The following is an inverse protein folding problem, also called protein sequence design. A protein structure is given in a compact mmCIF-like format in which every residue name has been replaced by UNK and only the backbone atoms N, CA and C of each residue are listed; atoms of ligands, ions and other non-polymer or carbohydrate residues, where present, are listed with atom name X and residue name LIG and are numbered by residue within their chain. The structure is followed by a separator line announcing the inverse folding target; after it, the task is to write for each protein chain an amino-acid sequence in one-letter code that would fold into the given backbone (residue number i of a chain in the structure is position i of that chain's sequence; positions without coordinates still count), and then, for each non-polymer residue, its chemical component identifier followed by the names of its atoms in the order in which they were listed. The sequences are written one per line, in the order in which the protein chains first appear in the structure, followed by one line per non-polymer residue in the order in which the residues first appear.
data_IF_070142112486
#
_entry.id   IF_070142112486
#
_cell.length_a   1.000
_cell.length_b   1.000
_cell.length_c   1.000
_cell.angle_alpha   90.00
_cell.angle_beta   90.00
_cell.angle_gamma   90.00
#
_symmetry.space_group_name_H-M   'P 1'
#
loop_
_entity.id
_entity.type
_entity.pdbx_description
1 polymer ?
#
# COMPACT_ATOMS: atom_id res chain seq x y z
N UNK A 1 18.37 -19.87 -14.11
CA UNK A 1 17.89 -19.71 -13.03
C UNK A 1 16.39 -19.55 -13.01
N UNK A 2 16.07 -19.93 -11.78
CA UNK A 2 14.43 -19.66 -11.06
C UNK A 2 14.45 -17.95 -11.38
N UNK A 3 13.23 -17.67 -11.50
CA UNK A 3 12.85 -16.01 -11.18
C UNK A 3 13.03 -15.88 -9.78
N UNK A 4 13.10 -16.77 -8.65
CA UNK A 4 13.25 -16.99 -7.16
C UNK A 4 14.95 -16.50 -6.94
N UNK A 5 15.52 -17.29 -7.63
CA UNK A 5 17.02 -17.38 -7.62
C UNK A 5 17.37 -15.39 -8.11
N UNK A 6 16.76 -15.38 -9.25
CA UNK A 6 16.88 -13.97 -9.96
C UNK A 6 16.86 -12.74 -8.64
N UNK A 7 15.87 -13.15 -8.15
CA UNK A 7 15.45 -11.88 -7.01
C UNK A 7 16.38 -12.12 -5.76
N UNK A 8 16.43 -12.97 -5.32
CA UNK A 8 17.74 -13.75 -4.56
C UNK A 8 18.76 -13.15 -4.59
N UNK A 9 19.59 -12.91 -5.68
CA UNK A 9 20.30 -12.59 -6.85
C UNK A 9 20.48 -10.76 -6.40
N UNK A 10 19.03 -10.12 -6.74
CA UNK A 10 18.94 -8.68 -7.03
C UNK A 10 18.84 -8.07 -5.22
N UNK A 11 18.44 -8.78 -4.11
CA UNK A 11 18.35 -8.44 -2.85
C UNK A 11 19.65 -8.68 -2.81
N UNK A 12 20.35 -9.90 -2.84
CA UNK A 12 21.94 -9.69 -2.11
C UNK A 12 23.09 -8.58 -2.85
N UNK A 13 22.60 -8.27 -4.00
CA UNK A 13 23.38 -7.48 -4.70
C UNK A 13 23.05 -5.86 -4.07
N UNK A 14 21.47 -5.70 -4.15
CA UNK A 14 21.12 -4.80 -3.44
C UNK A 14 22.06 -4.14 -1.59
N UNK A 15 21.99 -5.29 -1.42
CA UNK A 15 22.34 -5.35 0.53
C UNK A 15 24.11 -4.81 0.08
N UNK A 16 24.71 -5.88 -0.74
CA UNK A 16 25.81 -5.37 -0.64
C UNK A 16 26.40 -3.98 -1.19
N UNK A 17 25.59 -3.51 -2.33
CA UNK A 17 26.00 -1.79 -2.49
C UNK A 17 25.61 -1.20 -1.40
N UNK A 18 24.69 -1.20 -0.31
CA UNK A 18 23.90 -0.57 0.64
C UNK A 18 24.74 -0.35 1.71
N UNK A 19 25.38 -1.92 1.85
CA UNK A 19 26.85 -1.95 2.64
C UNK A 19 28.38 -1.41 2.40
N UNK A 20 28.38 -1.21 0.74
CA UNK A 20 29.40 -0.94 0.45
C UNK A 20 29.34 0.99 0.16
N UNK A 21 27.95 1.42 0.14
CA UNK A 21 27.99 2.81 0.39
C UNK A 21 27.76 3.31 2.05
N UNK A 22 27.14 3.02 2.34
CA UNK A 22 27.51 3.01 4.02
C UNK A 22 28.70 3.05 4.66
N UNK A 23 29.55 2.07 4.76
CA UNK A 23 30.57 1.64 4.91
C UNK A 23 31.81 2.87 3.56
N UNK A 24 31.52 3.92 3.09
CA UNK A 24 32.44 4.72 2.42
C UNK A 24 32.47 5.74 3.02
N UNK A 25 30.85 6.47 3.45
CA UNK A 25 31.09 7.50 4.83
C UNK A 25 30.75 7.03 5.80
N UNK A 26 31.75 6.21 6.44
CA UNK A 26 31.85 5.54 8.13
C UNK A 26 33.34 5.16 8.52
N UNK A 27 34.27 5.25 7.03
CA UNK A 27 35.89 4.42 7.58
C UNK A 27 36.77 5.25 7.51
N UNK A 28 37.61 6.24 8.19
CA UNK A 28 38.93 6.79 8.46
C UNK A 28 40.04 5.75 8.59
N UNK A 29 39.92 4.68 7.83
CA UNK A 29 40.54 3.23 7.88
C UNK A 29 42.30 3.32 6.73
N UNK A 30 43.25 3.80 6.06
CA UNK A 30 43.62 3.73 5.58
C UNK A 30 44.11 2.59 4.80
N UNK A 31 44.17 1.06 5.57
CA UNK A 31 44.42 -0.02 5.19
C UNK A 31 43.57 -0.69 3.88
N UNK A 32 42.40 0.13 3.50
CA UNK A 32 41.52 -0.40 2.77
C UNK A 32 41.56 -0.06 0.90
N UNK A 33 42.86 0.81 0.85
CA UNK A 33 43.08 1.75 -0.33
C UNK A 33 43.21 1.45 -1.69
N UNK A 34 43.05 0.14 -1.66
CA UNK A 34 43.19 -0.21 -2.93
C UNK A 34 42.23 -1.68 -3.72
N UNK A 35 41.14 -1.57 -3.57
CA UNK A 35 40.30 -2.73 -4.44
C UNK A 35 38.60 -2.13 -4.15
N UNK A 36 38.68 -1.19 -3.80
CA UNK A 36 37.30 -0.12 -4.12
C UNK A 36 37.06 1.03 -5.18
N UNK A 37 37.88 0.80 -6.03
CA UNK A 37 38.01 1.91 -6.80
C UNK A 37 37.63 0.83 -7.94
N UNK A 38 38.38 -0.30 -8.17
CA UNK A 38 38.16 -1.29 -8.96
C UNK A 38 36.60 -2.13 -9.46
N UNK A 39 36.01 -1.65 -8.64
CA UNK A 39 34.40 -1.98 -8.40
C UNK A 39 33.62 -1.49 -8.75
N UNK A 40 33.32 -1.45 -10.25
CA UNK A 40 32.29 -0.48 -11.00
C UNK A 40 30.36 -1.14 -10.62
N UNK A 41 29.51 -0.66 -9.66
CA UNK A 41 28.38 -1.27 -9.79
C UNK A 41 27.22 -0.64 -10.74
N UNK A 42 26.96 -1.93 -11.57
CA UNK A 42 25.91 -0.99 -12.98
C UNK A 42 24.50 -1.29 -12.11
N UNK A 43 24.48 -0.32 -11.57
CA UNK A 43 22.86 -0.64 -10.92
C UNK A 43 21.72 -0.21 -11.70
N UNK A 44 22.27 0.92 -12.99
CA UNK A 44 21.20 0.84 -13.82
C UNK A 44 21.14 -0.14 -14.92
N UNK A 45 21.28 -0.69 -14.53
CA UNK A 45 20.89 -2.41 -15.77
C UNK A 45 19.96 -3.06 -14.99
N UNK A 46 19.65 -2.85 -13.69
CA UNK A 46 19.03 -3.31 -12.30
C UNK A 46 17.89 -2.85 -12.66
N UNK A 47 16.90 -3.60 -13.93
CA UNK A 47 15.68 -3.36 -14.04
C UNK A 47 14.94 -3.61 -12.79
N UNK A 48 14.70 -2.11 -12.41
CA UNK A 48 13.57 -1.69 -11.13
C UNK A 48 12.63 -2.03 -11.84
N UNK A 49 11.65 -3.35 -11.52
CA UNK A 49 10.28 -3.84 -11.32
C UNK A 49 9.86 -2.50 -10.94
N UNK A 50 9.36 -1.71 -10.81
CA UNK A 50 8.83 -1.17 -10.29
C UNK A 50 7.66 -1.58 -9.79
N UNK A 51 7.46 -2.63 -8.37
CA UNK A 51 6.68 -3.53 -7.52
C UNK A 51 5.43 -2.88 -7.89
N UNK A 52 4.07 -2.86 -8.98
CA UNK A 52 2.90 -2.06 -8.80
C UNK A 52 2.24 -3.11 -8.16
N UNK A 53 0.71 -3.03 -8.38
CA UNK A 53 -0.46 -3.82 -8.13
C UNK A 53 -0.78 -4.71 -9.47
N UNK A 54 -0.11 -4.31 -10.50
CA UNK A 54 -0.42 -5.39 -11.64
C UNK A 54 0.72 -6.15 -11.75
N UNK A 55 2.14 -6.15 -11.19
CA UNK A 55 2.58 -6.88 -11.07
C UNK A 55 2.46 -8.10 -9.95
N UNK A 56 2.21 -7.46 -8.74
CA UNK A 56 1.51 -8.62 -7.71
C UNK A 56 0.39 -9.57 -8.04
N UNK A 57 -0.85 -8.90 -9.02
CA UNK A 57 -1.71 -9.75 -9.42
C UNK A 57 -1.01 -10.43 -10.82
N UNK A 58 0.08 -10.56 -11.20
CA UNK A 58 0.30 -11.15 -12.22
C UNK A 58 0.66 -12.79 -11.52
N UNK A 59 1.93 -12.29 -10.05
CA UNK A 59 2.80 -13.08 -9.62
C UNK A 59 1.05 -14.38 -8.75
N UNK A 60 0.32 -13.54 -8.09
CA UNK A 60 -1.06 -14.49 -7.53
C UNK A 60 -0.98 -15.19 -8.74
N UNK A 61 -1.71 -14.73 -10.28
CA UNK A 61 -1.84 -15.87 -11.41
C UNK A 61 -1.16 -17.15 -11.32
N UNK A 62 0.74 -16.53 -11.19
CA UNK A 62 1.22 -17.44 -11.71
C UNK A 62 0.93 -18.32 -10.63
N UNK A 63 1.22 -18.07 -9.21
CA UNK A 63 1.44 -19.13 -8.27
C UNK A 63 -0.24 -19.79 -8.09
N UNK A 64 -1.49 -19.16 -8.27
CA UNK A 64 -3.22 -20.41 -8.37
C UNK A 64 -2.48 -21.07 -9.51
N UNK A 65 -1.91 -21.04 -10.72
CA UNK A 65 -1.60 -21.91 -11.90
C UNK A 65 -0.86 -22.98 -11.35
N UNK A 66 0.25 -22.81 -11.11
CA UNK A 66 0.78 -23.78 -9.90
C UNK A 66 0.22 -24.61 -8.64
N UNK A 67 -0.85 -24.74 -8.59
CA UNK A 67 -2.06 -25.04 -7.32
C UNK A 67 -1.16 -24.17 -6.30
N UNK A 68 -0.56 -23.66 -5.78
CA UNK A 68 0.26 -23.50 -4.38
C UNK A 68 -1.16 -22.90 -3.53
N UNK A 69 -0.91 -23.29 -2.41
CA UNK A 69 -1.88 -22.85 -1.51
C UNK A 69 -1.16 -21.27 -0.98
N UNK A 70 -2.89 -20.78 -0.89
CA UNK A 70 -3.13 -19.44 -0.50
C UNK A 70 -1.88 -18.79 0.70
N UNK A 71 -2.11 -19.77 1.81
CA UNK A 71 -0.70 -19.35 2.83
C UNK A 71 0.65 -19.14 2.21
N UNK A 72 1.32 -19.68 1.27
CA UNK A 72 2.17 -19.72 0.16
C UNK A 72 2.72 -18.22 -0.45
N UNK A 73 1.07 -18.10 -1.05
CA UNK A 73 1.18 -16.90 -2.04
C UNK A 73 1.02 -16.06 -1.03
N UNK A 74 0.58 -15.40 -0.09
CA UNK A 74 0.77 -14.52 1.00
C UNK A 74 2.16 -14.13 0.89
N UNK A 75 2.64 -15.12 1.70
CA UNK A 75 4.35 -14.98 1.60
C UNK A 75 5.00 -14.20 0.82
N UNK A 76 4.74 -14.62 -0.22
CA UNK A 76 5.42 -14.09 -1.46
C UNK A 76 5.39 -12.24 -1.94
N UNK A 77 3.63 -12.48 -1.88
CA UNK A 77 3.37 -11.13 -1.93
C UNK A 77 3.55 -10.56 -1.15
N UNK A 78 3.66 -10.71 0.61
CA UNK A 78 4.02 -9.83 1.10
C UNK A 78 5.76 -9.13 1.29
N UNK A 79 6.46 -10.14 0.75
CA UNK A 79 8.17 -9.80 0.18
C UNK A 79 7.96 -8.80 -0.68
N UNK A 80 7.08 -9.06 -1.60
CA UNK A 80 6.99 -7.82 -2.88
C UNK A 80 6.45 -6.24 -2.45
N UNK A 81 5.32 -6.57 -1.30
CA UNK A 81 4.61 -5.56 -0.96
C UNK A 81 6.05 -4.92 0.08
N UNK A 82 6.48 -5.31 1.11
CA UNK A 82 7.41 -4.34 1.77
C UNK A 82 8.53 -4.07 0.94
N UNK A 83 8.77 -4.37 -0.43
CA UNK A 83 9.77 -3.67 -1.42
C UNK A 83 8.98 -2.28 -1.56
N UNK A 84 7.79 -2.07 -1.95
CA UNK A 84 7.05 -0.77 -2.41
C UNK A 84 6.51 0.00 -1.25
N UNK A 85 6.95 0.99 -1.15
CA UNK A 85 6.57 1.98 -0.04
C UNK A 85 5.17 2.33 -0.34
N UNK A 86 4.53 2.32 -1.90
CA UNK A 86 3.00 3.04 -1.94
C UNK A 86 2.08 1.51 -1.54
N UNK A 87 2.64 0.50 -1.57
CA UNK A 87 2.08 -0.96 -1.36
C UNK A 87 1.79 -1.28 -0.30
N UNK A 88 2.42 -0.67 1.03
CA UNK A 88 2.54 -0.60 2.32
C UNK A 88 0.56 -0.47 2.62
N UNK A 89 -0.05 0.35 2.53
CA UNK A 89 -1.34 0.89 2.90
C UNK A 89 -2.10 0.29 2.15
N UNK A 90 -1.90 -0.44 1.29
CA UNK A 90 -2.25 -1.81 0.79
C UNK A 90 -2.68 -2.89 1.05
N UNK A 91 -1.44 -3.23 1.70
CA UNK A 91 -1.16 -4.88 2.18
C UNK A 91 -2.30 -5.55 3.00
N UNK A 92 -3.26 -4.88 3.99
CA UNK A 92 -4.22 -5.74 4.30
C UNK A 92 -5.75 -6.25 3.13
N UNK A 93 -5.49 -5.29 1.87
CA UNK A 93 -6.45 -5.14 1.47
C UNK A 93 -6.10 -6.54 -0.12
N UNK A 94 -4.83 -5.87 -0.61
CA UNK A 94 -4.20 -7.36 -1.23
C UNK A 94 -3.87 -8.95 -0.28
N UNK A 95 -4.03 -8.40 1.12
CA UNK A 95 -4.27 -10.15 1.66
C UNK A 95 -5.35 -10.48 1.87
N UNK A 96 -5.98 -10.11 2.39
CA UNK A 96 -7.36 -10.13 2.40
C UNK A 96 -8.07 -10.72 1.23
N UNK A 97 -7.60 -9.91 -0.18
CA UNK A 97 -8.45 -10.54 -1.25
C UNK A 97 -7.61 -11.76 -1.88
N UNK A 98 -6.35 -12.03 -1.19
CA UNK A 98 -5.81 -13.59 -2.03
C UNK A 98 -6.53 -14.41 -0.81
N UNK A 99 -7.04 -14.35 0.57
CA UNK A 99 -7.25 -15.35 1.15
C UNK A 99 -8.98 -15.71 0.24
N UNK A 100 -9.66 -14.71 0.02
CA UNK A 100 -11.37 -14.84 -0.35
C UNK A 100 -11.08 -15.42 -1.76
N UNK A 101 -10.33 -15.17 -2.85
CA UNK A 101 -10.19 -15.07 -4.08
C UNK A 101 -10.10 -16.80 -4.18
N UNK A 102 -11.28 -16.58 -5.30
CA UNK A 102 -11.77 -18.37 -5.94
C UNK A 102 -10.52 -19.04 -6.68
N UNK A 103 -10.31 -20.28 -6.40
CA UNK A 103 -9.50 -20.85 -7.50
C UNK A 103 -9.81 -21.57 -9.09
N UNK A 104 -11.26 -21.01 -8.44
CA UNK A 104 -11.47 -21.79 -10.35
C UNK A 104 -11.64 -20.63 -11.21
N UNK A 105 -11.48 -19.05 -11.23
CA UNK A 105 -11.48 -17.98 -11.72
C UNK A 105 -10.49 -18.14 -12.42
N UNK A 106 -10.40 -17.33 -13.59
CA UNK A 106 -9.42 -17.25 -14.98
C UNK A 106 -9.11 -16.06 -14.91
N UNK A 107 -9.57 -15.00 -14.74
CA UNK A 107 -9.05 -13.33 -15.09
C UNK A 107 -9.26 -13.16 -13.28
N UNK A 108 -7.78 -13.00 -12.55
CA UNK A 108 -7.37 -12.40 -11.35
C UNK A 108 -7.67 -10.65 -11.03
N UNK A 109 -7.44 -10.36 -11.97
CA UNK A 109 -7.05 -8.42 -12.33
C UNK A 109 -8.50 -8.39 -12.07
N UNK A 110 -9.60 -8.78 -12.75
CA UNK A 110 -11.01 -8.66 -12.87
C UNK A 110 -11.58 -9.02 -11.62
N UNK A 111 -11.51 -10.08 -11.22
CA UNK A 111 -11.98 -10.35 -9.82
C UNK A 111 -11.59 -9.64 -8.79
N UNK A 112 -9.93 -9.21 -8.52
CA UNK A 112 -9.43 -7.86 -7.76
C UNK A 112 -10.46 -6.77 -7.92
N UNK A 113 -10.18 -6.15 -9.02
CA UNK A 113 -11.13 -4.82 -9.05
C UNK A 113 -12.44 -4.98 -8.62
N UNK A 114 -13.37 -5.85 -9.12
CA UNK A 114 -14.33 -6.17 -8.11
C UNK A 114 -14.43 -6.16 -6.74
N UNK A 115 -13.18 -6.62 -5.94
CA UNK A 115 -13.23 -7.27 -4.66
C UNK A 115 -13.37 -5.58 -4.23
N UNK A 116 -12.61 -5.31 -4.75
CA UNK A 116 -11.93 -3.88 -4.51
C UNK A 116 -12.75 -2.73 -4.58
N UNK A 117 -14.00 -2.77 -5.39
CA UNK A 117 -15.64 -1.92 -4.99
C UNK A 117 -15.77 -2.30 -4.02
N UNK A 118 -16.05 -3.85 -4.02
CA UNK A 118 -17.52 -4.07 -3.20
C UNK A 118 -17.07 -3.97 -1.19
N UNK A 119 -14.95 -4.21 -1.58
CA UNK A 119 -14.88 -3.52 -0.05
C UNK A 119 -14.75 -2.06 0.46
N UNK A 120 -14.67 -1.40 -0.37
CA UNK A 120 -14.75 0.01 -0.73
C UNK A 120 -15.61 0.64 -0.05
N UNK A 121 -17.08 -0.37 -0.60
CA UNK A 121 -18.34 0.46 0.07
C UNK A 121 -18.62 0.00 1.08
N UNK A 122 -18.27 -0.90 1.72
CA UNK A 122 -18.40 -2.22 2.95
C UNK A 122 -17.57 -1.39 3.89
N UNK A 123 -16.07 -0.79 3.52
CA UNK A 123 -15.22 0.07 4.91
C UNK A 123 -16.02 1.60 5.01
N UNK A 124 -16.49 1.90 3.71
CA UNK A 124 -17.24 2.93 3.39
C UNK A 124 -18.10 3.13 4.49
N UNK A 125 -19.00 2.43 4.58
CA UNK A 125 -20.23 2.17 5.28
C UNK A 125 -20.18 1.91 6.39
N UNK A 126 -19.08 1.08 7.11
CA UNK A 126 -18.35 1.06 8.63
C UNK A 126 -18.45 2.22 9.25
N UNK A 127 -16.97 2.95 8.33
CA UNK A 127 -16.43 4.20 9.14
C UNK A 127 -17.77 5.29 9.28
N UNK A 128 -18.13 5.43 8.48
CA UNK A 128 -20.12 6.32 7.90
C UNK A 128 -20.48 5.78 9.49
N UNK A 129 -20.68 4.71 10.11
CA UNK A 129 -21.43 3.86 11.11
C UNK A 129 -20.68 4.28 12.51
N UNK A 130 -19.93 3.88 12.20
CA UNK A 130 -18.55 3.85 13.66
C UNK A 130 -18.46 5.38 14.14
N UNK A 131 -18.56 6.40 13.17
CA UNK A 131 -18.11 7.76 13.49
C UNK A 131 -19.31 8.69 13.51
N UNK A 132 -20.21 8.04 12.89
CA UNK A 132 -21.59 8.61 13.31
C UNK A 132 -21.81 9.91 12.27
N UNK A 133 -21.00 9.65 10.65
CA UNK A 133 -20.84 10.69 9.41
C UNK A 133 -22.28 10.36 9.03
N UNK A 134 -22.50 11.80 8.60
CA UNK A 134 -23.64 12.09 7.50
C UNK A 134 -23.48 11.16 6.07
N UNK A 135 -24.32 10.17 6.17
CA UNK A 135 -23.62 9.22 5.07
C UNK A 135 -24.13 9.64 3.44
N UNK A 136 -24.68 10.75 3.27
CA UNK A 136 -25.03 11.13 1.65
C UNK A 136 -23.43 12.56 1.44
N UNK A 137 -23.72 13.34 2.52
CA UNK A 137 -21.96 13.87 2.50
C UNK A 137 -20.87 13.22 2.50
N UNK A 138 -21.14 12.10 3.14
CA UNK A 138 -19.90 11.17 2.99
C UNK A 138 -19.50 10.56 1.87
N UNK A 139 -20.57 10.21 1.61
CA UNK A 139 -20.04 9.82 -0.03
C UNK A 139 -19.70 10.45 -1.24
N UNK A 140 -20.60 11.98 -1.44
CA UNK A 140 -20.10 12.87 -1.97
C UNK A 140 -18.92 13.45 -1.71
N UNK A 141 -18.63 13.71 -0.08
CA UNK A 141 -16.84 14.14 0.33
C UNK A 141 -15.36 13.23 -0.30
N UNK A 142 -15.96 12.14 -0.40
CA UNK A 142 -15.56 11.01 -0.82
C UNK A 142 -14.82 10.79 -2.32
N UNK A 143 -16.31 10.82 -2.61
CA UNK A 143 -16.22 10.46 -4.10
C UNK A 143 -15.15 11.57 -4.82
N UNK A 144 -15.42 13.25 -4.23
CA UNK A 144 -14.48 14.31 -4.95
C UNK A 144 -13.22 13.79 -4.63
N UNK A 145 -12.48 13.58 -3.52
CA UNK A 145 -11.49 13.46 -2.59
C UNK A 145 -10.87 12.26 -3.70
N UNK A 146 -11.27 11.19 -4.38
CA UNK A 146 -10.80 9.85 -5.42
C UNK A 146 -10.84 11.17 -6.59
N UNK A 147 -11.07 11.50 -6.89
CA UNK A 147 -11.55 12.65 -8.35
C UNK A 147 -10.38 13.25 -8.64
N UNK A 148 -10.27 14.23 -7.61
CA UNK A 148 -9.05 14.82 -7.37
C UNK A 148 -7.80 14.33 -6.89
N UNK A 149 -7.95 13.26 -6.47
CA UNK A 149 -6.40 12.03 -6.24
C UNK A 149 -6.07 12.46 -4.86
N UNK A 150 -6.75 13.41 -4.13
CA UNK A 150 -6.10 14.20 -2.72
C UNK A 150 -7.24 14.54 -2.18
N UNK A 151 -6.75 14.33 -0.44
CA UNK A 151 -7.94 14.76 0.70
C UNK A 151 -7.78 16.24 1.20
N UNK A 152 -9.07 16.93 0.49
CA UNK A 152 -9.16 18.29 0.65
C UNK A 152 -9.70 18.34 2.11
N UNK A 153 -8.78 18.29 3.23
CA UNK A 153 -9.24 18.49 4.77
C UNK A 153 -9.38 20.05 5.09
N UNK A 154 -8.73 20.63 3.86
CA UNK A 154 -8.77 22.49 3.82
C UNK A 154 -10.49 23.27 4.00
N UNK A 155 -10.84 23.60 4.63
CA UNK A 155 -11.91 24.44 4.37
C UNK A 155 -13.29 24.05 5.53
N UNK A 156 -14.80 23.40 4.67
CA UNK A 156 -15.37 23.65 5.78
C UNK A 156 -16.04 22.38 5.41
N UNK A 157 -15.81 21.46 4.63
CA UNK A 157 -16.54 20.08 3.85
C UNK A 157 -16.42 19.08 4.56
N UNK A 158 -15.43 18.87 5.90
CA UNK A 158 -15.23 18.51 6.99
C UNK A 158 -15.89 18.29 7.57
N UNK A 159 -16.75 19.89 7.92
CA UNK A 159 -18.13 20.13 8.72
C UNK A 159 -18.86 19.49 8.03
N UNK A 160 -19.21 19.56 6.83
CA UNK A 160 -21.01 18.71 6.55
C UNK A 160 -20.80 17.45 7.02
N UNK A 161 -19.46 16.90 6.77
CA UNK A 161 -19.91 15.43 6.77
C UNK A 161 -19.98 14.68 8.45
N UNK A 162 -19.52 15.72 9.62
CA UNK A 162 -19.36 15.51 10.57
C UNK A 162 -21.11 15.88 11.41
N UNK A 163 -21.22 14.92 12.44
CA UNK A 163 -22.50 14.96 13.43
C UNK A 163 -22.42 16.89 13.73
N UNK A 164 -24.13 17.18 13.59
CA UNK A 164 -24.25 18.22 15.18
C UNK A 164 -23.24 17.97 16.39
N UNK A 165 -22.35 18.37 16.15
CA UNK A 165 -22.10 18.19 17.82
C UNK A 165 -21.55 20.12 18.20
N UNK A 166 -22.06 20.15 19.60
CA UNK A 166 -22.42 21.15 20.43
C UNK A 166 -21.01 22.21 20.61
N UNK A 167 -20.54 23.13 20.15
CA UNK A 167 -19.04 23.29 20.47
C UNK A 167 -19.34 24.02 22.18
N UNK A 168 -20.15 23.54 23.12
CA UNK A 168 -20.28 23.82 24.76
C UNK A 168 -20.06 21.95 25.40
N UNK A 169 -20.36 21.13 24.58
CA UNK A 169 -20.41 19.93 25.35
C UNK A 169 -19.28 19.50 26.38
N UNK A 170 -19.48 18.99 27.16
CA UNK A 170 -18.44 18.45 28.36
C UNK A 170 -17.60 17.32 27.83
N UNK A 171 -18.44 16.05 26.50
CA UNK A 171 -17.57 15.25 25.65
C UNK A 171 -17.10 15.93 24.90
N UNK A 172 -15.96 16.00 25.24
CA UNK A 172 -14.93 15.55 23.53
C UNK A 172 -14.53 16.73 22.60
N UNK A 173 -13.37 17.51 22.71
CA UNK A 173 -13.25 18.91 21.55
C UNK A 173 -13.57 18.48 19.66
N UNK A 174 -14.91 19.23 19.67
CA UNK A 174 -14.95 19.17 18.30
C UNK A 174 -13.70 18.87 17.31
N UNK A 175 -13.03 19.67 17.46
CA UNK A 175 -11.75 19.18 16.63
C UNK A 175 -10.82 18.03 17.54
N UNK A 176 -10.71 17.66 18.48
CA UNK A 176 -10.29 15.89 18.37
C UNK A 176 -10.93 14.97 17.78
N UNK A 177 -12.49 15.10 17.80
CA UNK A 177 -12.94 14.13 16.49
C UNK A 177 -13.14 14.74 15.13
N UNK A 178 -13.06 15.65 14.83
CA UNK A 178 -12.70 16.22 13.41
C UNK A 178 -11.21 15.45 13.40
N UNK A 179 -10.16 15.77 14.02
CA UNK A 179 -8.46 15.24 13.82
C UNK A 179 -8.79 13.34 13.53
N UNK A 180 -9.64 13.00 14.57
CA UNK A 180 -10.13 11.14 14.56
C UNK A 180 -10.32 11.09 13.31
N UNK A 181 -11.49 11.86 12.32
CA UNK A 181 -12.47 11.53 11.06
C UNK A 181 -11.24 11.78 10.02
N UNK A 182 -10.31 12.80 9.85
CA UNK A 182 -9.35 13.00 8.94
C UNK A 182 -8.29 11.91 8.46
N UNK A 183 -7.47 11.58 10.28
CA UNK A 183 -6.84 10.41 10.21
C UNK A 183 -7.78 9.19 9.42
N UNK A 184 -8.59 9.07 9.84
CA UNK A 184 -9.40 7.40 9.59
C UNK A 184 -9.23 7.83 7.79
N UNK A 185 -10.45 8.62 7.27
CA UNK A 185 -10.65 8.88 5.83
C UNK A 185 -8.97 9.25 5.36
N UNK A 186 -7.83 9.38 5.88
CA UNK A 186 -6.80 9.59 5.05
C UNK A 186 -6.24 8.24 4.75
N UNK A 187 -6.63 7.33 5.96
CA UNK A 187 -6.13 5.75 6.15
C UNK A 187 -6.62 4.75 5.00
N UNK A 188 -8.07 5.43 4.61
CA UNK A 188 -8.88 4.89 4.02
C UNK A 188 -9.11 5.29 2.67
N UNK A 189 -8.22 6.54 2.36
CA UNK A 189 -7.58 6.84 0.88
C UNK A 189 -6.99 6.33 0.36
N UNK A 190 -5.65 6.38 1.51
CA UNK A 190 -4.43 5.96 1.00
C UNK A 190 -4.30 3.81 0.50
N UNK A 191 -5.52 3.62 1.54
CA UNK A 191 -6.15 2.18 0.71
C UNK A 191 -6.43 1.58 -0.13
N UNK A 192 -6.86 2.86 -1.02
CA UNK A 192 -7.84 2.39 -1.83
C UNK A 192 -7.29 3.60 -3.04
N UNK A 193 -6.45 4.65 -2.96
CA UNK A 193 -6.10 5.56 -4.17
C UNK A 193 -5.31 4.40 -4.84
N UNK A 194 -5.46 5.04 -6.18
CA UNK A 194 -4.84 4.01 -7.51
C UNK A 194 -5.13 2.99 -7.98
N UNK A 195 -6.64 2.57 -7.06
CA UNK A 195 -6.97 1.14 -7.60
C UNK A 195 -8.75 1.25 -7.86
N UNK A 196 -9.36 2.97 -7.61
CA UNK A 196 -10.39 2.91 -8.05
C UNK A 196 -10.56 4.25 -8.94
#
# INVERSE_FOLDING_TARGET
MSDIDFQDYKGKYNDLYTEFTQNKDNNNNPEIENIQDDVVFEIELIKQVEVNIDYILLIVAKYKNENKDKPTIIEYVRKLINAGIELRSKRELIENFINQMNTSETDIQEEFYKYVREEKEKDLSILIKEENLKEKETKEFISSCFEYGEIITSGSDIDKILPSISRFSKQGNKIEKKQIVVEKLQSFFEKYSGLV
#
